data_IF_148709689496
#
_entry.id   IF_148709689496
#
_cell.length_a   1.000
_cell.length_b   1.000
_cell.length_c   1.000
_cell.angle_alpha   90.00
_cell.angle_beta   90.00
_cell.angle_gamma   90.00
#
_symmetry.space_group_name_H-M   'P 1'
#
loop_
_entity.id
_entity.type
_entity.pdbx_description
1 polymer ?
#
# COMPACT_ATOMS: atom_id res chain seq x y z
N UNK A 1 -33.87 -47.47 -5.32
CA UNK A 1 -34.52 -46.10 -4.95
C UNK A 1 -33.92 -44.93 -4.69
N UNK A 2 -34.43 -43.69 -5.44
CA UNK A 2 -33.31 -42.79 -5.64
C UNK A 2 -32.39 -41.92 -4.20
N UNK A 3 -31.44 -41.51 -4.65
CA UNK A 3 -30.65 -40.20 -3.97
C UNK A 3 -30.31 -39.33 -4.78
N UNK A 4 -31.02 -38.32 -4.51
CA UNK A 4 -31.04 -36.79 -5.54
C UNK A 4 -29.70 -36.30 -5.76
N UNK A 5 -29.09 -36.76 -7.16
CA UNK A 5 -28.78 -35.46 -8.11
C UNK A 5 -29.03 -34.18 -7.70
N UNK A 6 -28.17 -33.47 -7.21
CA UNK A 6 -28.15 -32.00 -6.54
C UNK A 6 -26.66 -31.73 -6.10
N UNK A 7 -25.69 -31.90 -6.33
CA UNK A 7 -24.46 -31.92 -6.30
C UNK A 7 -23.85 -32.28 -7.74
N UNK A 8 -23.53 -31.06 -8.48
CA UNK A 8 -22.63 -31.06 -9.48
C UNK A 8 -21.65 -29.71 -8.54
N UNK A 9 -20.43 -30.64 -8.41
CA UNK A 9 -19.08 -30.19 -7.75
C UNK A 9 -19.16 -28.99 -8.48
N UNK A 10 -18.13 -27.81 -8.17
CA UNK A 10 -17.51 -26.89 -8.91
C UNK A 10 -16.37 -27.01 -9.85
N UNK A 11 -15.67 -28.29 -8.94
CA UNK A 11 -15.26 -28.83 -9.63
C UNK A 11 -15.36 -29.57 -11.22
N UNK A 12 -16.42 -29.99 -11.29
CA UNK A 12 -16.64 -30.66 -12.31
C UNK A 12 -17.42 -29.71 -13.68
N UNK A 13 -17.68 -28.79 -12.76
CA UNK A 13 -18.02 -27.60 -13.72
C UNK A 13 -16.94 -26.52 -14.08
N UNK A 14 -16.22 -26.37 -13.62
CA UNK A 14 -14.58 -26.04 -14.02
C UNK A 14 -13.59 -26.58 -15.11
N UNK A 15 -13.70 -28.24 -14.67
CA UNK A 15 -13.24 -28.73 -15.49
C UNK A 15 -13.74 -29.33 -16.55
N UNK A 16 -15.43 -29.19 -16.37
CA UNK A 16 -16.40 -29.41 -17.80
C UNK A 16 -16.08 -28.22 -18.82
N UNK A 17 -15.72 -26.77 -17.82
CA UNK A 17 -15.61 -25.38 -18.99
C UNK A 17 -14.24 -25.65 -19.53
N UNK A 18 -13.05 -26.02 -19.02
CA UNK A 18 -11.62 -26.23 -18.57
C UNK A 18 -11.68 -27.76 -20.68
N UNK A 19 -12.64 -28.30 -20.65
CA UNK A 19 -12.53 -29.78 -21.28
C UNK A 19 -12.93 -29.23 -23.21
N UNK A 20 -13.60 -28.01 -23.07
CA UNK A 20 -14.07 -28.42 -24.17
C UNK A 20 -12.95 -26.88 -25.17
N UNK A 21 -12.23 -26.88 -25.07
CA UNK A 21 -11.27 -25.88 -25.98
C UNK A 21 -10.26 -26.43 -26.51
N UNK A 22 -9.75 -27.47 -26.68
CA UNK A 22 -8.49 -27.94 -27.61
C UNK A 22 -7.09 -28.02 -26.86
N UNK A 23 -7.47 -27.88 -25.25
CA UNK A 23 -6.27 -28.42 -24.52
C UNK A 23 -5.84 -29.54 -24.17
N UNK A 24 -4.97 -30.50 -24.37
CA UNK A 24 -4.97 -31.83 -24.49
C UNK A 24 -5.26 -31.74 -23.16
N UNK A 25 -6.22 -33.27 -23.03
CA UNK A 25 -6.42 -34.10 -21.77
C UNK A 25 -5.63 -34.61 -21.05
N UNK A 26 -3.83 -34.78 -21.87
CA UNK A 26 -2.89 -35.00 -20.76
C UNK A 26 -2.40 -33.90 -19.85
N UNK A 27 -2.62 -32.91 -20.09
CA UNK A 27 -2.39 -30.78 -19.60
C UNK A 27 -3.44 -30.80 -18.69
N UNK A 28 -4.87 -31.33 -18.53
CA UNK A 28 -5.89 -31.14 -17.76
C UNK A 28 -6.15 -32.40 -16.98
N UNK A 29 -4.88 -33.21 -16.50
CA UNK A 29 -5.66 -34.77 -15.37
C UNK A 29 -5.64 -33.53 -13.91
N UNK A 30 -7.03 -33.65 -13.48
CA UNK A 30 -8.13 -33.02 -12.86
C UNK A 30 -7.51 -33.12 -11.42
N UNK A 31 -6.71 -34.25 -11.23
CA UNK A 31 -5.95 -34.87 -9.43
C UNK A 31 -5.25 -33.89 -9.36
N UNK A 32 -4.45 -33.26 -9.28
CA UNK A 32 -3.02 -33.17 -9.33
C UNK A 32 -2.44 -31.69 -9.75
N UNK A 33 -3.44 -30.95 -10.17
CA UNK A 33 -3.07 -29.70 -10.96
C UNK A 33 -2.87 -28.51 -9.92
N UNK A 34 -1.74 -28.44 -9.10
CA UNK A 34 -1.35 -27.28 -7.74
C UNK A 34 -2.17 -25.89 -7.77
N UNK A 35 -1.54 -25.66 -9.52
CA UNK A 35 -1.53 -24.20 -9.55
C UNK A 35 -3.47 -23.76 -9.33
N UNK A 36 -3.81 -24.80 -10.18
CA UNK A 36 -5.55 -24.37 -10.29
C UNK A 36 -5.44 -24.69 -9.34
N UNK A 37 -5.52 -25.78 -8.30
CA UNK A 37 -6.11 -25.68 -6.55
C UNK A 37 -5.40 -24.61 -5.68
N UNK A 38 -4.38 -23.62 -5.60
CA UNK A 38 -4.16 -22.46 -5.57
C UNK A 38 -5.04 -21.13 -5.98
N UNK A 39 -4.87 -21.30 -7.65
CA UNK A 39 -5.82 -20.63 -7.84
C UNK A 39 -7.45 -20.15 -7.66
N UNK A 40 -8.33 -21.65 -7.65
CA UNK A 40 -9.38 -21.76 -6.53
C UNK A 40 -9.48 -21.36 -5.08
N UNK A 41 -8.33 -21.34 -4.06
CA UNK A 41 -8.05 -20.84 -3.20
C UNK A 41 -8.55 -19.38 -2.91
N UNK A 42 -8.01 -18.32 -3.87
CA UNK A 42 -7.17 -17.51 -4.46
C UNK A 42 -8.76 -16.74 -4.50
N UNK A 43 -8.99 -17.20 -5.57
CA UNK A 43 -10.31 -16.49 -6.22
C UNK A 43 -11.64 -16.65 -5.41
N UNK A 44 -11.66 -17.64 -4.57
CA UNK A 44 -12.94 -17.83 -3.41
C UNK A 44 -12.78 -16.93 -2.12
N UNK A 45 -11.44 -16.89 -1.43
CA UNK A 45 -11.55 -16.21 -0.36
C UNK A 45 -11.28 -15.16 -0.37
N UNK A 46 -11.81 -14.11 -1.73
CA UNK A 46 -12.01 -12.96 -2.10
C UNK A 46 -13.40 -12.60 -2.57
N UNK A 47 -14.03 -13.70 -3.14
CA UNK A 47 -15.42 -13.47 -3.47
C UNK A 47 -16.35 -14.57 -1.67
N UNK A 48 -15.62 -14.00 -0.57
CA UNK A 48 -16.57 -14.93 0.59
C UNK A 48 -17.35 -13.68 1.00
N UNK A 49 -17.45 -12.77 0.77
CA UNK A 49 -18.47 -11.13 0.95
C UNK A 49 -19.05 -10.91 -0.51
N UNK A 50 -20.14 -10.51 -0.51
CA UNK A 50 -21.14 -10.08 -1.69
C UNK A 50 -20.35 -8.94 -2.04
N UNK A 51 -19.58 -8.01 -1.63
CA UNK A 51 -18.75 -7.16 -2.72
C UNK A 51 -17.57 -7.64 -2.81
N UNK A 52 -17.54 -8.05 -4.12
CA UNK A 52 -15.93 -7.98 -4.76
C UNK A 52 -15.30 -7.40 -5.10
N UNK A 53 -14.21 -6.69 -4.61
CA UNK A 53 -13.58 -5.72 -4.58
C UNK A 53 -12.49 -5.79 -5.99
N UNK A 54 -12.45 -4.37 -6.68
CA UNK A 54 -11.51 -4.29 -8.16
C UNK A 54 -10.54 -4.73 -7.61
N UNK A 55 -9.60 -3.76 -6.45
CA UNK A 55 -8.62 -4.24 -6.11
C UNK A 55 -7.79 -5.63 -5.64
N UNK A 56 -9.14 -6.48 -5.38
CA UNK A 56 -8.85 -8.16 -4.33
C UNK A 56 -8.17 -8.62 -6.30
N UNK A 57 -9.71 -8.04 -7.28
CA UNK A 57 -9.57 -8.29 -8.39
C UNK A 57 -8.55 -8.63 -9.27
N UNK A 58 -7.50 -7.18 -9.58
CA UNK A 58 -6.67 -7.39 -10.00
C UNK A 58 -5.49 -7.53 -9.76
N UNK A 59 -5.60 -7.84 -8.04
CA UNK A 59 -4.45 -8.76 -7.25
C UNK A 59 -4.40 -9.93 -7.61
N UNK A 60 -5.65 -10.49 -7.85
CA UNK A 60 -5.78 -11.85 -8.06
C UNK A 60 -5.02 -12.00 -9.38
N UNK A 61 -5.68 -11.17 -10.47
CA UNK A 61 -5.13 -11.63 -11.84
C UNK A 61 -3.44 -11.56 -11.75
N UNK A 62 -3.08 -10.97 -11.43
CA UNK A 62 -1.64 -10.30 -11.38
C UNK A 62 -0.75 -11.82 -10.48
N UNK A 63 -1.64 -12.42 -9.44
CA UNK A 63 -1.00 -13.68 -8.83
C UNK A 63 -0.74 -14.83 -9.94
N UNK A 64 -2.21 -14.83 -10.35
CA UNK A 64 -2.42 -16.00 -11.16
C UNK A 64 -1.61 -16.08 -12.78
N UNK A 65 -1.52 -15.29 -13.02
CA UNK A 65 -0.72 -14.68 -14.20
C UNK A 65 0.76 -15.18 -14.14
N UNK A 66 1.04 -13.99 -13.57
CA UNK A 66 2.88 -14.06 -13.12
C UNK A 66 3.37 -15.39 -12.23
N UNK A 67 2.84 -15.29 -11.26
CA UNK A 67 3.07 -16.53 -10.37
C UNK A 67 2.94 -17.79 -10.63
N UNK A 68 1.39 -18.23 -10.95
CA UNK A 68 1.05 -19.59 -11.39
C UNK A 68 0.80 -19.81 -12.99
N UNK A 69 1.40 -19.12 -13.71
CA UNK A 69 1.42 -19.44 -15.53
C UNK A 69 -0.34 -19.74 -15.56
N UNK A 70 -0.96 -18.73 -15.33
CA UNK A 70 -2.64 -19.62 -15.83
C UNK A 70 -3.06 -18.38 -16.69
N UNK A 71 -3.50 -19.09 -17.51
CA UNK A 71 -4.14 -18.00 -18.79
C UNK A 71 -4.97 -17.25 -18.74
N UNK A 72 -5.06 -16.40 -19.54
CA UNK A 72 -6.29 -15.06 -18.98
C UNK A 72 -7.51 -15.18 -19.03
N UNK A 73 -7.92 -15.99 -19.82
CA UNK A 73 -9.21 -16.64 -20.41
C UNK A 73 -9.62 -17.42 -19.57
N UNK A 74 -8.95 -18.46 -18.94
CA UNK A 74 -9.15 -19.12 -17.80
C UNK A 74 -9.39 -18.47 -16.25
N UNK A 75 -8.36 -17.32 -16.12
CA UNK A 75 -8.70 -16.44 -15.18
C UNK A 75 -9.69 -16.13 -14.75
N UNK A 76 -10.15 -15.42 -16.05
CA UNK A 76 -11.54 -14.61 -15.87
C UNK A 76 -12.97 -15.99 -15.61
N UNK A 77 -12.55 -16.96 -16.24
CA UNK A 77 -14.03 -17.48 -16.14
C UNK A 77 -14.05 -18.36 -14.93
N UNK A 78 -12.78 -18.57 -14.27
CA UNK A 78 -12.76 -18.92 -12.59
C UNK A 78 -13.46 -17.69 -11.78
N UNK A 79 -12.99 -16.81 -12.31
CA UNK A 79 -13.61 -15.54 -11.22
C UNK A 79 -15.14 -15.02 -11.73
N UNK A 80 -15.67 -15.72 -12.76
CA UNK A 80 -16.88 -15.26 -13.19
C UNK A 80 -18.01 -16.47 -12.46
N UNK A 81 -17.08 -17.93 -12.09
CA UNK A 81 -17.84 -18.59 -11.36
C UNK A 81 -18.00 -18.67 -10.00
N UNK A 82 -16.44 -17.97 -9.46
CA UNK A 82 -16.85 -18.14 -7.75
C UNK A 82 -17.64 -16.97 -7.56
N UNK A 83 -18.07 -16.01 -8.40
CA UNK A 83 -19.40 -14.85 -8.02
C UNK A 83 -20.37 -15.74 -8.33
N UNK A 84 -20.80 -16.66 -8.68
CA UNK A 84 -22.17 -16.87 -9.03
C UNK A 84 -22.44 -18.07 -7.81
N UNK A 85 -21.18 -18.08 -6.71
CA UNK A 85 -21.18 -19.59 -5.56
C UNK A 85 -21.52 -19.04 -4.36
N UNK A 86 -22.47 -19.56 -3.34
CA UNK A 86 -22.66 -18.99 -1.90
C UNK A 86 -21.72 -19.99 -0.95
N UNK A 87 -22.16 -19.19 -0.07
CA UNK A 87 -20.85 -19.50 1.34
C UNK A 87 -20.36 -21.02 1.15
N UNK A 88 -22.02 -21.81 1.38
CA UNK A 88 -22.39 -22.80 1.36
C UNK A 88 -21.93 -24.36 0.53
N UNK A 89 -21.58 -24.41 -0.32
CA UNK A 89 -21.33 -24.93 -1.08
C UNK A 89 -19.62 -25.59 -1.80
N UNK A 90 -18.37 -24.78 -1.30
CA UNK A 90 -17.18 -25.03 -1.60
C UNK A 90 -16.83 -26.03 -0.98
N UNK A 91 -16.31 -26.87 -1.72
CA UNK A 91 -15.37 -28.05 -1.01
C UNK A 91 -13.94 -27.71 -0.75
N UNK A 92 -13.93 -26.93 -0.33
CA UNK A 92 -12.29 -26.57 -0.15
C UNK A 92 -11.07 -27.68 0.29
N UNK A 93 -11.85 -29.29 0.88
CA UNK A 93 -11.30 -29.97 1.02
C UNK A 93 -10.22 -30.72 -0.11
N UNK A 94 -11.17 -30.67 -1.34
CA UNK A 94 -10.83 -31.06 -2.50
C UNK A 94 -9.48 -30.45 -2.68
N UNK A 95 -9.28 -29.21 -2.98
CA UNK A 95 -8.32 -28.00 -3.16
C UNK A 95 -7.08 -27.83 -2.38
N UNK A 96 -7.27 -28.19 -0.94
CA UNK A 96 -6.42 -27.72 0.12
C UNK A 96 -5.63 -29.47 0.14
N UNK A 97 -6.59 -31.20 -0.03
CA UNK A 97 -5.28 -31.82 -0.25
C UNK A 97 -4.59 -31.99 -0.92
N UNK A 98 -4.59 -31.61 -2.75
CA UNK A 98 -3.54 -31.00 -3.80
C UNK A 98 -2.71 -30.27 -3.19
N UNK A 99 -2.84 -29.27 -2.28
CA UNK A 99 -1.84 -28.70 -1.92
C UNK A 99 -1.18 -29.01 -0.89
N UNK A 100 -1.28 -30.12 0.71
CA UNK A 100 -0.96 -30.75 1.36
C UNK A 100 -0.06 -31.98 0.71
N UNK A 101 -0.73 -32.16 -0.72
CA UNK A 101 0.50 -33.38 -0.58
C UNK A 101 1.40 -33.07 -1.28
N UNK A 102 1.57 -31.75 -2.14
CA UNK A 102 2.41 -31.90 -2.86
C UNK A 102 3.64 -30.27 -2.67
N UNK A 103 3.02 -30.10 -1.78
CA UNK A 103 3.99 -28.53 -0.73
C UNK A 103 4.19 -29.41 0.79
N UNK A 104 5.70 -29.09 1.27
CA UNK A 104 5.83 -29.05 2.86
C UNK A 104 5.27 -28.07 3.58
N UNK A 105 6.10 -27.82 4.18
CA UNK A 105 5.32 -26.74 5.07
C UNK A 105 5.93 -25.31 4.67
N UNK A 106 6.74 -25.22 4.13
CA UNK A 106 7.43 -23.98 3.73
C UNK A 106 6.54 -23.54 2.38
N UNK A 107 5.62 -24.55 1.17
CA UNK A 107 5.38 -24.32 0.09
C UNK A 107 3.83 -24.02 0.45
N UNK A 108 3.06 -24.64 1.69
CA UNK A 108 2.11 -24.16 1.92
C UNK A 108 2.26 -23.01 3.19
N UNK A 109 3.20 -22.22 3.76
CA UNK A 109 3.36 -21.22 4.03
C UNK A 109 3.60 -20.06 2.74
N UNK A 110 4.07 -20.26 1.75
CA UNK A 110 3.76 -19.10 0.67
C UNK A 110 2.47 -19.50 0.15
N UNK A 111 1.71 -20.27 0.04
CA UNK A 111 0.21 -20.42 -0.02
C UNK A 111 -0.14 -19.29 0.73
N UNK A 112 -0.57 -19.19 2.38
CA UNK A 112 -0.94 -18.73 2.87
C UNK A 112 -0.44 -17.39 3.02
N UNK A 113 0.94 -16.70 2.32
CA UNK A 113 1.46 -15.44 1.68
C UNK A 113 0.12 -15.25 0.86
N UNK A 114 0.14 -15.56 -0.03
CA UNK A 114 -0.58 -15.57 -1.58
C UNK A 114 -2.11 -15.10 -0.73
N UNK A 115 -2.57 -15.80 -0.61
CA UNK A 115 -4.19 -15.46 0.68
C UNK A 115 -3.80 -14.21 0.71
N UNK A 116 -3.21 -14.22 2.15
CA UNK A 116 -3.20 -12.47 2.60
C UNK A 116 -2.97 -11.00 1.65
N UNK A 117 -2.27 -11.46 0.59
CA UNK A 117 -1.80 -10.46 -0.56
C UNK A 117 -3.16 -9.88 -0.95
N UNK A 118 -3.86 -11.17 -1.16
CA UNK A 118 -5.09 -10.84 -1.84
C UNK A 118 -6.65 -10.25 -0.66
N UNK A 119 -6.27 -11.25 0.41
CA UNK A 119 -7.49 -10.48 1.58
C UNK A 119 -7.34 -8.98 1.43
N UNK A 120 -5.84 -8.69 2.09
CA UNK A 120 -5.58 -7.36 2.12
C UNK A 120 -5.29 -6.40 0.96
N UNK A 121 -5.88 -6.77 0.08
CA UNK A 121 -5.42 -6.29 -1.45
C UNK A 121 -6.08 -4.62 -1.62
N UNK A 122 -7.43 -4.79 -1.06
CA UNK A 122 -8.07 -3.54 -0.19
C UNK A 122 -7.81 -2.49 0.77
N UNK A 123 -6.87 -3.12 1.27
CA UNK A 123 -6.23 -2.99 2.74
C UNK A 123 -7.30 -2.76 3.78
N UNK A 124 -8.57 -3.47 4.08
CA UNK A 124 -9.40 -3.46 4.52
C UNK A 124 -10.01 -5.14 5.10
N UNK A 125 -9.40 -6.10 5.91
CA UNK A 125 -9.64 -7.36 6.05
C UNK A 125 -11.22 -7.64 6.89
N UNK A 126 -11.98 -7.79 5.69
CA UNK A 126 -12.59 -8.11 6.08
C UNK A 126 -13.66 -9.39 6.98
N UNK A 127 -14.41 -9.04 8.22
CA UNK A 127 -14.77 -10.23 9.13
C UNK A 127 -15.28 -11.54 8.49
N UNK A 128 -15.61 -12.07 7.68
CA UNK A 128 -15.56 -13.12 6.59
C UNK A 128 -14.71 -13.84 6.41
N UNK A 129 -13.60 -12.94 5.47
CA UNK A 129 -12.22 -13.24 5.15
C UNK A 129 -11.54 -13.42 6.04
N UNK A 130 -11.27 -12.80 7.27
CA UNK A 130 -10.60 -13.44 8.41
C UNK A 130 -10.94 -15.04 8.67
N UNK A 131 -12.22 -15.09 9.06
CA UNK A 131 -12.74 -16.47 9.46
C UNK A 131 -12.74 -17.70 8.30
N UNK A 132 -12.72 -17.47 7.21
CA UNK A 132 -12.27 -18.32 5.73
C UNK A 132 -10.39 -18.30 6.31
N UNK A 133 -9.82 -17.13 6.16
CA UNK A 133 -8.10 -17.37 6.13
C UNK A 133 -7.83 -18.52 7.76
N UNK A 134 -8.48 -18.10 8.87
CA UNK A 134 -8.52 -18.72 9.97
C UNK A 134 -8.85 -20.45 9.57
N UNK A 135 -10.27 -20.76 8.90
CA UNK A 135 -10.16 -22.47 8.42
C UNK A 135 -9.23 -22.63 7.21
N UNK A 136 -8.95 -22.08 6.39
CA UNK A 136 -7.76 -22.28 5.59
C UNK A 136 -6.95 -22.74 5.95
N UNK A 137 -6.21 -22.09 6.61
CA UNK A 137 -4.60 -22.26 7.63
C UNK A 137 -4.90 -23.62 8.35
N UNK A 138 -5.77 -23.69 8.92
CA UNK A 138 -5.70 -24.85 9.83
C UNK A 138 -6.01 -26.19 8.99
N UNK A 139 -6.46 -26.20 7.58
CA UNK A 139 -6.79 -27.28 6.83
C UNK A 139 -5.48 -27.19 5.79
N UNK A 140 -5.04 -26.40 6.13
CA UNK A 140 -3.15 -26.44 5.34
C UNK A 140 -2.16 -26.94 6.45
N UNK A 141 -2.56 -26.64 7.82
CA UNK A 141 -2.02 -27.57 8.89
C UNK A 141 -0.38 -26.24 8.94
N UNK A 142 -1.01 -25.36 9.03
CA UNK A 142 -0.34 -23.98 9.34
C UNK A 142 -0.96 -23.00 10.27
N UNK A 143 0.25 -23.17 11.63
CA UNK A 143 -0.21 -22.47 12.59
C UNK A 143 -0.68 -21.03 12.58
N UNK A 144 -1.46 -20.72 12.82
CA UNK A 144 -2.22 -19.70 12.70
C UNK A 144 -1.46 -18.03 13.51
N UNK A 145 -0.21 -18.66 14.59
CA UNK A 145 0.55 -17.42 14.62
C UNK A 145 1.52 -16.90 13.77
N UNK A 146 2.23 -18.03 12.73
CA UNK A 146 2.91 -18.29 11.79
C UNK A 146 2.36 -17.64 10.39
N UNK A 147 1.35 -17.73 10.43
CA UNK A 147 -0.04 -16.56 9.49
C UNK A 147 0.11 -14.83 9.74
N UNK A 148 -0.58 -15.20 11.03
CA UNK A 148 -0.15 -13.47 11.89
C UNK A 148 1.12 -12.87 11.58
N UNK A 149 2.19 -13.63 11.13
CA UNK A 149 3.95 -12.90 11.12
C UNK A 149 3.45 -12.80 9.30
N UNK A 150 3.12 -13.88 8.60
CA UNK A 150 3.30 -13.09 7.26
C UNK A 150 2.33 -12.72 6.86
N UNK A 151 1.16 -12.09 7.73
CA UNK A 151 0.17 -11.17 7.09
C UNK A 151 0.94 -9.54 7.24
N UNK A 152 1.84 -9.45 8.82
CA UNK A 152 2.21 -8.39 8.92
C UNK A 152 3.95 -8.49 8.05
N UNK A 153 4.40 -9.66 7.38
CA UNK A 153 5.19 -9.16 6.16
C UNK A 153 4.85 -8.80 5.13
N UNK A 154 3.27 -9.22 4.89
CA UNK A 154 2.71 -8.25 3.63
C UNK A 154 2.38 -7.19 3.84
N UNK A 155 1.77 -7.11 5.09
CA UNK A 155 1.24 -5.37 4.92
C UNK A 155 2.73 -4.82 5.05
N UNK A 156 3.85 -5.28 5.59
CA UNK A 156 4.99 -4.37 5.86
C UNK A 156 5.75 -4.21 4.10
N UNK A 157 5.46 -5.14 3.49
CA UNK A 157 6.03 -5.46 1.71
C UNK A 157 5.27 -4.71 1.14
N UNK A 158 3.81 -4.43 1.05
CA UNK A 158 2.82 -3.74 0.56
C UNK A 158 3.10 -2.50 0.48
N UNK A 159 3.66 -1.61 2.24
CA UNK A 159 3.34 -0.82 2.50
C UNK A 159 4.87 -0.24 1.93
N UNK A 160 5.73 -1.24 1.67
CA UNK A 160 6.91 -0.95 1.19
C UNK A 160 6.72 -1.06 -0.56
N UNK A 161 6.59 -1.88 -1.04
CA UNK A 161 5.85 -1.39 -2.78
C UNK A 161 4.71 -0.83 -2.71
N UNK A 162 4.55 0.13 -1.86
CA UNK A 162 3.72 1.70 -2.09
C UNK A 162 4.44 2.69 -2.15
N UNK A 163 5.29 2.36 -1.14
CA UNK A 163 6.36 3.48 -1.04
C UNK A 163 7.68 3.26 -1.83
N UNK A 164 7.80 2.49 -2.18
CA UNK A 164 8.89 1.81 -3.24
C UNK A 164 8.05 2.10 -5.09
N UNK A 165 6.70 2.04 -5.04
CA UNK A 165 6.09 2.17 -6.38
C UNK A 165 5.73 3.79 -6.41
N UNK A 166 5.96 4.38 -5.48
CA UNK A 166 5.66 5.91 -5.07
C UNK A 166 7.37 6.79 -4.94
N UNK A 167 8.18 5.82 -5.26
CA UNK A 167 9.39 6.25 -5.11
C UNK A 167 10.20 5.67 -6.76
N UNK A 168 9.44 4.92 -7.24
CA UNK A 168 10.12 3.65 -8.41
C UNK A 168 8.73 4.10 -9.51
N UNK A 169 7.38 4.97 -9.31
CA UNK A 169 7.31 5.28 -11.01
C UNK A 169 8.02 5.43 -12.00
N UNK A 170 7.94 4.82 -12.72
CA UNK A 170 8.90 4.57 -13.99
C UNK A 170 9.35 5.48 -14.78
N UNK A 171 9.21 6.92 -14.76
CA UNK A 171 10.10 8.26 -14.61
C UNK A 171 11.16 8.52 -13.92
N UNK A 172 11.40 7.83 -12.72
CA UNK A 172 12.20 8.47 -12.01
C UNK A 172 13.15 7.44 -11.11
N UNK A 173 13.91 7.28 -11.06
CA UNK A 173 15.19 6.25 -10.68
C UNK A 173 15.25 6.90 -8.90
N UNK A 174 15.00 6.34 -7.95
CA UNK A 174 15.43 6.82 -6.71
C UNK A 174 16.99 6.62 -5.92
N UNK A 175 17.60 5.41 -7.01
CA UNK A 175 18.81 4.96 -6.35
C UNK A 175 19.52 5.95 -7.18
N UNK A 176 19.43 7.12 -7.73
CA UNK A 176 20.06 8.09 -8.54
C UNK A 176 20.23 9.61 -7.14
N UNK A 177 19.40 9.65 -6.30
CA UNK A 177 19.66 10.49 -5.15
C UNK A 177 19.70 10.53 -3.87
N UNK A 178 20.26 11.17 -3.38
CA UNK A 178 21.21 11.66 -2.22
C UNK A 178 19.83 11.34 -0.95
N UNK A 179 20.71 10.85 0.24
CA UNK A 179 19.49 10.57 1.84
C UNK A 179 19.05 12.07 1.86
N UNK A 180 19.91 13.52 1.79
CA UNK A 180 18.88 14.48 1.74
C UNK A 180 18.15 14.82 0.88
N UNK A 181 18.12 14.53 -0.28
CA UNK A 181 16.82 15.00 -1.48
C UNK A 181 15.68 13.65 -1.11
N UNK A 182 16.10 12.25 -0.46
CA UNK A 182 15.24 11.67 0.13
C UNK A 182 13.89 11.98 1.28
N UNK A 183 15.15 12.90 1.66
CA UNK A 183 14.27 13.64 2.76
C UNK A 183 12.99 14.36 2.49
N UNK A 184 13.93 15.51 1.40
CA UNK A 184 12.85 16.82 1.32
C UNK A 184 11.72 16.29 0.37
N UNK A 185 11.68 14.99 -0.36
CA UNK A 185 10.76 14.41 -1.02
C UNK A 185 9.70 13.77 -0.05
N UNK A 186 10.35 13.14 0.90
CA UNK A 186 9.07 12.85 2.12
C UNK A 186 8.46 14.07 2.76
N UNK A 187 9.11 14.53 2.52
CA UNK A 187 8.88 16.13 3.24
C UNK A 187 7.61 16.60 2.42
N UNK A 188 7.98 16.87 1.15
CA UNK A 188 7.36 17.12 -0.18
C UNK A 188 5.84 16.21 0.13
N UNK A 189 5.85 14.67 0.20
CA UNK A 189 4.96 14.17 0.61
C UNK A 189 3.57 13.91 1.29
N UNK A 190 4.65 14.30 2.37
CA UNK A 190 3.96 14.76 3.16
C UNK A 190 2.94 16.06 4.16
N UNK A 191 3.37 16.91 3.30
CA UNK A 191 3.00 18.00 2.78
C UNK A 191 1.06 17.73 2.25
N UNK A 192 1.47 17.03 1.05
CA UNK A 192 1.03 17.15 0.04
C UNK A 192 -0.45 16.20 0.39
N UNK A 193 -0.34 14.91 1.50
CA UNK A 193 -1.14 13.96 2.00
C UNK A 193 -1.95 15.26 3.42
N UNK A 194 -1.14 15.85 4.00
CA UNK A 194 -1.79 16.72 5.17
C UNK A 194 -2.77 17.33 4.92
N UNK A 195 -2.72 18.49 3.15
CA UNK A 195 -3.29 18.97 2.74
C UNK A 195 -4.80 18.51 2.14
N UNK A 196 -4.64 17.15 1.81
CA UNK A 196 -5.40 16.44 1.44
C UNK A 196 -6.16 15.75 2.18
N UNK A 197 -5.73 15.43 3.49
CA UNK A 197 -6.44 14.73 4.41
C UNK A 197 -7.80 15.84 5.24
N UNK A 198 -7.34 17.32 5.42
CA UNK A 198 -8.38 17.49 6.11
C UNK A 198 -9.23 18.43 5.25
N UNK A 199 -10.68 17.96 5.46
CA UNK A 199 -11.80 18.91 4.68
C UNK A 199 -11.96 20.18 5.26
N UNK A 200 -11.17 20.98 5.89
CA UNK A 200 -11.33 22.45 6.08
C UNK A 200 -10.03 23.65 4.97
N UNK A 201 -9.11 22.46 4.45
CA UNK A 201 -8.37 22.86 3.43
C UNK A 201 -8.98 23.18 2.24
N UNK A 202 -8.39 24.49 1.52
CA UNK A 202 -9.51 25.64 0.31
C UNK A 202 -7.85 24.95 -0.68
N UNK A 203 -8.64 24.84 -2.30
CA UNK A 203 -7.40 24.99 -2.95
C UNK A 203 -6.61 26.00 -2.72
N UNK A 204 -7.02 27.16 -2.63
CA UNK A 204 -5.64 28.49 -2.55
C UNK A 204 -4.68 28.18 -1.28
N UNK A 205 -4.69 26.83 -0.31
CA UNK A 205 -4.15 26.83 0.52
C UNK A 205 -3.13 25.19 0.03
N UNK A 206 -4.02 24.53 -0.83
CA UNK A 206 -3.08 23.84 -1.60
C UNK A 206 -1.98 24.15 -2.54
N UNK A 207 -2.54 25.24 -3.83
CA UNK A 207 -1.65 25.75 -4.31
C UNK A 207 -0.78 26.57 -3.65
N UNK A 208 -0.46 27.08 -2.31
CA UNK A 208 0.52 27.47 -1.62
C UNK A 208 1.33 26.30 -1.02
N UNK A 209 0.81 25.30 -0.86
CA UNK A 209 1.43 23.89 -0.89
C UNK A 209 2.93 23.45 -2.29
N UNK A 210 2.22 23.85 -3.05
CA UNK A 210 2.67 23.43 -4.52
C UNK A 210 3.69 24.56 -4.34
N UNK A 211 3.32 25.64 -4.41
CA UNK A 211 4.67 26.93 -4.37
C UNK A 211 5.77 26.79 -3.27
N UNK A 212 5.61 26.68 -2.13
CA UNK A 212 6.16 26.74 -1.33
C UNK A 212 7.52 24.98 -1.60
N UNK A 213 6.79 24.06 -2.09
CA UNK A 213 7.71 22.68 -2.08
C UNK A 213 8.77 23.13 -3.34
N UNK A 214 7.93 23.72 -4.70
CA UNK A 214 8.69 24.10 -6.03
C UNK A 214 10.31 24.94 -5.47
N UNK A 215 9.79 26.04 -4.52
CA UNK A 215 10.71 26.87 -4.23
C UNK A 215 11.77 26.39 -3.53
N UNK A 216 11.55 26.19 -2.80
CA UNK A 216 12.31 25.55 -1.32
C UNK A 216 12.98 24.16 -1.78
N UNK A 217 12.61 23.02 -2.59
CA UNK A 217 13.21 21.52 -3.06
C UNK A 217 13.72 22.23 -4.59
N UNK A 218 12.92 22.79 -5.30
CA UNK A 218 13.64 22.51 -6.61
C UNK A 218 12.76 21.50 -7.60
N UNK A 219 12.02 20.92 -7.00
CA UNK A 219 11.12 20.05 -7.76
C UNK A 219 10.44 20.36 -9.06
N UNK A 220 10.04 19.57 -10.25
CA UNK A 220 9.89 20.06 -11.48
C UNK A 220 8.35 19.89 -10.60
N UNK A 221 7.44 20.60 -11.59
CA UNK A 221 5.85 20.66 -11.54
C UNK A 221 5.14 19.16 -12.06
N UNK A 222 6.15 18.32 -12.79
CA UNK A 222 5.16 17.04 -13.01
C UNK A 222 6.05 16.08 -12.07
N UNK A 223 7.03 16.19 -10.85
CA UNK A 223 6.82 15.49 -9.67
C UNK A 223 6.02 16.14 -8.62
N UNK A 224 5.63 17.07 -8.82
CA UNK A 224 5.00 18.10 -7.82
C UNK A 224 2.93 17.60 -8.13
N UNK A 225 2.81 16.98 -9.51
CA UNK A 225 1.58 16.75 -9.74
C UNK A 225 1.30 15.36 -9.44
N UNK A 226 2.95 14.66 -9.46
CA UNK A 226 2.68 12.68 -9.28
C UNK A 226 2.11 12.82 -7.92
N UNK A 227 3.41 13.20 -6.72
CA UNK A 227 2.67 13.31 -5.44
C UNK A 227 1.35 13.61 -5.07
N UNK A 228 0.34 14.42 -5.58
CA UNK A 228 -0.61 15.01 -5.84
C UNK A 228 -1.85 13.49 -6.26
N UNK A 229 -1.54 13.58 -7.63
CA UNK A 229 -2.47 12.41 -7.84
C UNK A 229 -1.99 11.15 -7.15
N UNK A 230 -0.94 10.76 -6.58
CA UNK A 230 -0.73 9.48 -5.61
C UNK A 230 -1.46 9.58 -4.44
N UNK A 231 -1.60 11.41 -3.96
CA UNK A 231 -1.88 11.55 -2.91
C UNK A 231 -3.50 11.83 -2.80
N UNK A 232 -4.20 11.99 -3.62
CA UNK A 232 -5.96 11.74 -3.90
C UNK A 232 -6.00 10.87 -4.19
N UNK A 233 -5.44 9.69 -4.97
CA UNK A 233 -6.21 8.29 -5.06
C UNK A 233 -5.62 7.58 -3.59
N UNK A 234 -4.63 7.60 -2.68
CA UNK A 234 -4.67 7.21 -2.18
C UNK A 234 -5.49 7.64 -0.94
N UNK A 235 -6.32 8.71 -0.75
CA UNK A 235 -7.01 9.57 -0.25
C UNK A 235 -8.12 8.87 -0.06
N UNK A 236 -8.72 8.03 -0.84
CA UNK A 236 -10.18 7.37 -0.34
C UNK A 236 -9.64 5.85 -0.20
N UNK A 237 -8.28 5.06 -0.39
CA UNK A 237 -7.93 4.00 -0.43
C UNK A 237 -7.08 3.82 1.31
N UNK A 238 -7.44 3.97 2.43
CA UNK A 238 -6.90 3.60 3.72
C UNK A 238 -6.07 3.93 3.93
N UNK A 239 -4.37 5.33 3.07
CA UNK A 239 -3.50 5.28 3.66
C UNK A 239 -4.12 6.16 4.65
N UNK A 240 -4.14 6.80 5.52
CA UNK A 240 -4.69 8.03 6.15
C UNK A 240 -3.15 8.80 6.82
N UNK A 241 -3.05 9.87 6.91
CA UNK A 241 -1.45 10.69 7.05
C UNK A 241 -0.95 9.93 8.20
N UNK A 242 -1.94 9.58 9.01
CA UNK A 242 -1.20 9.15 10.38
C UNK A 242 -0.26 7.67 10.04
N UNK A 243 -0.96 6.99 9.18
CA UNK A 243 0.05 6.02 8.24
C UNK A 243 1.31 5.92 7.52
N UNK A 244 0.96 6.90 6.90
CA UNK A 244 2.30 7.74 6.27
C UNK A 244 3.03 8.30 7.11
N UNK A 245 2.84 8.71 8.59
CA UNK A 245 3.78 9.47 9.63
C UNK A 245 4.37 8.01 10.43
N UNK A 246 3.19 7.05 10.45
CA UNK A 246 4.23 5.62 11.28
C UNK A 246 5.13 5.06 10.57
N UNK A 247 5.18 4.98 9.48
CA UNK A 247 6.03 4.43 8.23
C UNK A 247 7.22 5.51 8.58
N UNK A 248 7.44 6.99 8.80
CA UNK A 248 8.30 7.58 8.83
C UNK A 248 9.23 7.35 10.10
N UNK A 249 8.18 7.24 11.48
CA UNK A 249 8.72 6.80 12.52
C UNK A 249 9.45 5.60 12.35
N UNK A 250 8.72 4.63 12.24
CA UNK A 250 9.37 3.10 11.99
C UNK A 250 11.03 2.82 11.19
N UNK A 251 10.93 4.06 10.41
CA UNK A 251 12.54 4.21 9.65
C UNK A 251 13.78 5.28 10.16
N UNK A 252 13.14 6.14 11.21
CA UNK A 252 14.09 7.36 11.63
C UNK A 252 14.21 7.07 13.43
N UNK A 253 15.26 7.07 13.44
CA UNK A 253 15.43 7.42 15.05
C UNK A 253 14.77 8.93 15.62
N UNK A 254 14.56 8.96 16.83
CA UNK A 254 13.82 10.26 17.45
C UNK A 254 14.91 11.36 16.76
N UNK A 255 16.40 11.24 17.02
CA UNK A 255 16.75 12.33 16.50
C UNK A 255 16.89 12.74 14.88
N UNK A 256 16.64 11.54 13.90
CA UNK A 256 16.16 11.60 12.79
C UNK A 256 15.02 12.29 12.59
N UNK A 257 14.00 11.77 13.46
CA UNK A 257 12.05 12.25 13.27
C UNK A 257 12.83 13.95 13.61
N UNK A 258 13.26 14.35 14.97
CA UNK A 258 13.41 16.04 15.02
C UNK A 258 13.75 16.42 14.05
N UNK A 259 14.89 15.96 13.30
CA UNK A 259 15.59 16.45 11.80
C UNK A 259 14.62 16.72 11.06
N UNK A 260 13.99 15.70 10.53
CA UNK A 260 12.56 15.84 9.52
C UNK A 260 11.69 17.02 10.42
N UNK A 261 11.16 16.82 11.07
CA UNK A 261 10.50 17.78 11.49
C UNK A 261 11.05 19.44 11.75
N UNK A 262 11.87 19.40 12.04
CA UNK A 262 12.96 20.75 11.87
C UNK A 262 12.85 20.82 9.59
N UNK A 263 13.07 19.85 9.25
CA UNK A 263 13.09 20.13 7.83
C UNK A 263 11.40 20.88 7.26
N UNK A 264 10.55 19.73 8.10
CA UNK A 264 9.30 20.66 8.22
C UNK A 264 8.89 21.98 8.12
N UNK A 265 9.47 22.42 9.14
CA UNK A 265 9.48 23.70 9.58
C UNK A 265 10.38 24.74 8.40
N UNK A 266 11.35 23.99 8.65
CA UNK A 266 12.39 25.25 7.36
C UNK A 266 11.67 25.45 6.02
N UNK A 267 10.78 24.55 5.52
CA UNK A 267 10.15 24.39 4.29
C UNK A 267 8.77 25.42 4.40
N UNK A 268 7.69 25.21 5.55
CA UNK A 268 6.70 26.59 6.66
C UNK A 268 7.40 27.42 6.14
N UNK A 269 8.51 28.37 6.92
CA UNK A 269 8.87 29.47 6.71
C UNK A 269 9.78 29.95 5.91
N UNK A 270 9.89 28.99 4.87
CA UNK A 270 10.16 29.80 3.37
C UNK A 270 10.49 30.88 2.92
N UNK A 271 9.36 31.59 2.64
CA UNK A 271 8.61 32.62 2.48
C UNK A 271 9.03 33.91 3.71
N UNK A 272 9.41 32.94 5.00
CA UNK A 272 9.54 34.58 5.72
C UNK A 272 8.68 34.90 6.45
N UNK A 273 7.02 34.41 6.31
CA UNK A 273 6.04 34.66 7.02
C UNK A 273 5.10 33.30 7.16
N UNK A 274 5.31 33.91 8.58
CA UNK A 274 4.35 32.45 8.98
C UNK A 274 2.90 32.57 8.61
N UNK A 275 1.99 32.17 7.91
CA UNK A 275 0.47 32.13 7.40
C UNK A 275 -0.62 31.19 9.03
N UNK A 276 -0.94 31.52 9.08
CA UNK A 276 -2.31 30.82 9.87
C UNK A 276 -2.31 29.42 9.42
N UNK A 277 -2.44 29.35 8.40
CA UNK A 277 -2.73 27.51 7.42
C UNK A 277 -1.23 26.98 7.87
N UNK A 278 0.21 27.37 7.62
CA UNK A 278 1.63 26.78 8.42
C UNK A 278 1.56 26.77 9.29
N UNK A 279 1.14 27.37 10.50
CA UNK A 279 0.80 27.20 11.83
C UNK A 279 0.00 26.35 12.04
N UNK A 280 -1.51 25.80 11.36
CA UNK A 280 -2.34 24.82 11.73
C UNK A 280 -1.47 23.41 10.91
N UNK A 281 -1.11 23.62 10.33
CA UNK A 281 -0.33 22.24 9.65
C UNK A 281 0.97 21.67 10.52
N UNK A 282 1.91 22.74 10.94
CA UNK A 282 3.06 22.18 12.29
C UNK A 282 2.17 22.01 13.24
N UNK A 283 1.07 22.60 13.56
CA UNK A 283 0.29 22.34 15.00
C UNK A 283 -0.46 20.75 14.52
N UNK A 284 -0.65 20.21 13.88
CA UNK A 284 -1.31 19.08 13.35
C UNK A 284 -0.18 17.67 12.90
N UNK A 285 0.96 18.17 12.88
CA UNK A 285 1.71 17.11 12.45
C UNK A 285 2.56 17.16 13.79
N UNK A 286 3.07 18.10 14.33
CA UNK A 286 3.84 17.84 15.91
C UNK A 286 3.73 16.60 16.90
N UNK A 287 2.29 16.42 17.09
CA UNK A 287 1.90 15.53 17.93
C UNK A 287 1.96 14.11 17.64
N UNK A 288 2.01 13.92 16.26
CA UNK A 288 2.26 12.52 15.11
C UNK A 288 3.60 12.18 14.98
N UNK A 289 4.33 12.80 15.13
CA UNK A 289 5.72 12.90 15.30
C UNK A 289 6.45 12.52 16.38
N UNK A 290 5.68 12.52 18.11
CA UNK A 290 5.54 12.02 18.80
C UNK A 290 6.54 13.36 19.73
N UNK A 291 6.57 15.07 18.84
CA UNK A 291 6.96 16.34 19.33
C UNK A 291 5.87 16.75 20.09
N UNK A 292 6.61 16.58 21.43
CA UNK A 292 5.91 17.37 23.04
C UNK A 292 5.70 18.92 22.50
N UNK A 293 5.01 19.80 23.07
CA UNK A 293 4.68 21.00 22.45
C UNK A 293 6.17 21.96 23.22
N UNK A 294 6.77 21.83 24.24
CA UNK A 294 8.02 22.37 24.69
C UNK A 294 9.15 22.07 23.36
N UNK A 295 8.92 20.83 22.93
CA UNK A 295 10.24 20.37 22.21
C UNK A 295 9.61 21.26 20.54
N UNK A 296 8.05 21.06 19.85
CA UNK A 296 8.09 21.56 18.87
C UNK A 296 8.22 23.44 19.09
N UNK A 297 7.76 24.02 19.90
CA UNK A 297 8.28 25.44 20.21
C UNK A 297 9.79 25.88 20.26
N UNK A 298 10.48 24.93 20.58
CA UNK A 298 12.01 24.99 20.22
C UNK A 298 12.57 24.52 19.29
N UNK A 299 12.11 23.42 18.65
CA UNK A 299 12.24 23.43 16.57
C UNK A 299 11.74 24.69 15.96
N UNK A 300 10.74 24.94 16.23
CA UNK A 300 10.55 26.22 15.54
C UNK A 300 10.96 27.58 15.89
N UNK A 301 11.53 27.54 16.99
CA UNK A 301 12.13 29.15 17.95
C UNK A 301 14.23 28.65 17.13
N UNK A 302 14.55 27.34 16.72
CA UNK A 302 15.91 26.97 16.03
C UNK A 302 16.02 27.84 15.14
N UNK A 303 14.81 26.76 14.07
CA UNK A 303 14.67 27.41 12.68
C UNK A 303 14.20 28.84 12.38
N UNK A 304 13.66 29.32 13.04
CA UNK A 304 13.47 30.60 12.72
C UNK A 304 14.49 31.36 13.43
N UNK A 305 15.32 31.36 13.90
CA UNK A 305 16.81 31.80 14.20
C UNK A 305 17.75 31.80 13.16
N UNK A 306 18.10 30.41 12.98
CA UNK A 306 18.66 30.12 11.79
C UNK A 306 18.26 31.03 10.48
N UNK A 307 17.16 31.08 10.25
CA UNK A 307 16.74 31.95 8.91
C UNK A 307 17.19 33.51 9.33
N UNK A 308 16.86 34.01 10.15
CA UNK A 308 17.20 35.02 10.69
C UNK A 308 18.53 35.71 10.47
N UNK A 309 19.70 34.69 10.86
CA UNK A 309 20.75 35.18 10.13
C UNK A 309 21.55 35.04 9.13
N UNK A 310 20.72 33.82 8.47
CA UNK A 310 20.97 33.71 6.67
C UNK A 310 20.85 35.28 6.32
N UNK A 311 19.67 35.50 6.53
CA UNK A 311 18.99 37.10 5.96
C UNK A 311 19.82 38.37 6.62
N UNK A 312 20.32 37.98 7.92
CA UNK A 312 21.35 39.26 7.93
C UNK A 312 22.57 39.15 7.36
N UNK A 313 23.27 37.68 7.16
CA UNK A 313 24.74 37.35 6.63
C UNK A 313 24.62 38.04 5.22
N UNK A 314 22.97 37.53 4.28
CA UNK A 314 23.04 37.78 2.84
C UNK A 314 23.00 39.44 2.87
N UNK A 315 22.37 40.04 3.17
CA UNK A 315 22.37 41.76 3.45
C UNK A 315 23.26 42.79 3.57
N UNK A 316 24.09 41.54 4.73
CA UNK A 316 25.73 42.27 5.01
C UNK A 316 26.27 41.85 3.68
N UNK A 317 26.40 40.94 3.14
CA UNK A 317 27.23 40.75 2.11
C UNK A 317 26.88 41.43 0.90
N UNK A 318 25.92 41.77 0.72
CA UNK A 318 25.08 42.44 -0.52
C UNK A 318 25.15 44.48 -0.01
N UNK A 319 25.49 44.71 0.95
CA UNK A 319 25.81 46.31 1.28
C UNK A 319 27.54 45.60 1.08
N UNK A 320 28.50 45.15 1.61
CA UNK A 320 29.58 45.09 1.06
C UNK A 320 30.07 45.20 0.00
N UNK A 321 29.43 44.10 -1.30
CA UNK A 321 29.37 43.94 -2.95
C UNK A 321 29.07 45.11 -3.51
N UNK A 322 28.10 45.69 -3.49
CA UNK A 322 27.74 47.40 -3.66
C UNK A 322 28.52 48.86 -3.40
N UNK A 323 29.60 48.29 -2.88
CA UNK A 323 30.54 49.24 -2.53
C UNK A 323 31.47 49.51 -3.34
N UNK A 324 31.79 49.08 -4.30
CA UNK A 324 33.20 48.98 -5.32
C UNK A 324 33.04 49.75 -6.56
#
# INVERSE_FOLDING_TARGET
MMRDNKNQNLWDRLTGLLARENLSAADLRQDDNLNLSIAALLVHIAAADEEYDENEQRTIRAILLNELDIPYEMITRMMDEAKKQTDDAIDFYGFIRVINRNFDQEGRLDVVRMLWRVVFADGNIKHKEDQLMRKICHLLGVVWHDSVILKEEVYDMRMWDQIVAFFHNEDIAYSDFSQEQNLHISAAALFIHAALADKEFHETEFERIKEMIQNRFGYSEELIEHLITHADRTRNEILDIDEFIDIIRARFSAEELRGFFAMIWEVIIADGKIHPFEQKLANLLAPRFNIGPMEHAEIKNEVLGKASRHKSGIQKLLEESGTN
#
